data_IF_619374536265
#
_entry.id   IF_619374536265
#
_cell.length_a   1.000
_cell.length_b   1.000
_cell.length_c   1.000
_cell.angle_alpha   90.00
_cell.angle_beta   90.00
_cell.angle_gamma   90.00
#
_symmetry.space_group_name_H-M   'P 1'
#
loop_
_entity.id
_entity.type
_entity.pdbx_description
1 polymer ?
#
# COMPACT_ATOMS: atom_id res chain seq x y z
N UNK A 1 31.22 0.29 -16.47
CA UNK A 1 29.74 1.12 -16.31
C UNK A 1 29.00 0.48 -17.63
N UNK A 2 27.81 -0.55 -17.13
CA UNK A 2 27.12 -1.17 -18.05
C UNK A 2 26.39 -0.06 -19.03
N UNK A 3 26.41 0.04 -19.92
CA UNK A 3 25.59 0.97 -21.08
C UNK A 3 24.17 0.62 -20.98
N UNK A 4 23.07 1.01 -20.38
CA UNK A 4 21.83 0.55 -20.37
C UNK A 4 21.41 1.37 -21.89
N UNK A 5 21.01 -0.24 -22.78
CA UNK A 5 20.52 0.17 -24.19
C UNK A 5 19.22 0.58 -24.64
N UNK A 6 18.79 1.92 -24.81
CA UNK A 6 18.28 2.63 -25.05
C UNK A 6 16.42 1.49 -25.73
N UNK A 7 17.06 0.73 -26.22
CA UNK A 7 15.92 0.07 -27.35
C UNK A 7 15.52 -1.45 -25.77
N UNK A 8 16.54 -1.76 -24.80
CA UNK A 8 15.67 -2.37 -23.84
C UNK A 8 15.05 -1.39 -22.54
N UNK A 9 15.23 -0.64 -22.45
CA UNK A 9 14.17 0.55 -21.78
C UNK A 9 12.81 0.81 -22.56
N UNK A 10 12.71 0.95 -24.01
CA UNK A 10 11.52 1.25 -24.56
C UNK A 10 10.98 -0.14 -24.79
N UNK A 11 11.30 -1.31 -24.58
CA UNK A 11 10.78 -2.64 -24.50
C UNK A 11 10.49 -3.01 -23.33
N UNK A 12 10.58 -2.75 -22.20
CA UNK A 12 10.27 -2.45 -20.99
C UNK A 12 9.09 -1.75 -20.89
N UNK A 13 8.83 0.04 -21.29
CA UNK A 13 7.76 0.36 -21.19
C UNK A 13 6.93 -0.13 -22.01
N UNK A 14 7.41 -0.47 -22.99
CA UNK A 14 6.16 -0.84 -24.04
C UNK A 14 5.26 -2.09 -23.66
N UNK A 15 6.18 -3.49 -22.94
CA UNK A 15 5.07 -4.38 -21.77
C UNK A 15 4.74 -3.31 -21.04
N UNK A 16 5.33 -2.69 -20.30
CA UNK A 16 4.01 -2.24 -19.02
C UNK A 16 2.82 -1.33 -19.43
N UNK A 17 2.77 -1.04 -20.27
CA UNK A 17 1.77 0.04 -21.37
C UNK A 17 0.89 -1.51 -21.48
N UNK A 18 1.16 -2.40 -22.85
CA UNK A 18 0.73 -3.77 -22.70
C UNK A 18 -0.12 -4.48 -21.65
N UNK A 19 0.46 -4.48 -20.74
CA UNK A 19 0.33 -5.27 -19.84
C UNK A 19 -0.80 -4.25 -18.90
N UNK A 20 -0.63 -2.93 -18.87
CA UNK A 20 -1.45 -2.31 -18.05
C UNK A 20 -3.07 -1.98 -18.63
N UNK A 21 -3.69 -2.92 -18.12
CA UNK A 21 -5.62 -3.85 -17.99
C UNK A 21 -6.00 -2.55 -17.09
N UNK A 22 -6.84 -1.56 -17.60
CA UNK A 22 -7.42 -0.88 -17.01
C UNK A 22 -9.12 -1.38 -16.66
N UNK A 23 -8.49 -2.40 -15.44
CA UNK A 23 -9.42 -2.97 -14.52
C UNK A 23 -10.08 -2.25 -13.51
N UNK A 24 -11.78 -2.07 -13.04
CA UNK A 24 -12.57 -1.29 -12.57
C UNK A 24 -12.02 -2.44 -11.56
N UNK A 25 -11.49 -1.74 -10.68
CA UNK A 25 -11.10 -2.77 -8.99
C UNK A 25 -12.12 -1.42 -8.18
N UNK A 26 -13.01 -2.84 -7.54
CA UNK A 26 -14.13 -1.96 -6.69
C UNK A 26 -12.54 -1.89 -5.35
N UNK A 27 -12.79 -0.79 -4.63
CA UNK A 27 -12.24 -0.39 -3.21
C UNK A 27 -13.10 -0.07 -2.46
N UNK A 28 -12.69 -0.66 -1.55
CA UNK A 28 -13.68 -0.16 -0.30
C UNK A 28 -12.99 1.11 0.79
N UNK A 29 -13.54 2.37 0.62
CA UNK A 29 -12.94 3.28 1.50
C UNK A 29 -13.50 3.76 2.31
N UNK A 30 -12.14 4.08 3.49
CA UNK A 30 -13.01 4.22 5.01
C UNK A 30 -12.43 5.35 5.20
N UNK A 31 -13.20 6.09 6.30
CA UNK A 31 -12.97 6.98 6.65
C UNK A 31 -12.29 7.11 8.85
N UNK A 32 -11.21 7.95 8.73
CA UNK A 32 -10.16 7.76 9.86
C UNK A 32 -11.21 8.69 11.15
N UNK A 33 -11.56 8.28 12.19
CA UNK A 33 -12.28 8.98 13.37
C UNK A 33 -11.60 9.18 14.15
N UNK A 34 -10.28 8.62 14.31
CA UNK A 34 -9.16 9.01 15.19
C UNK A 34 -7.86 7.75 15.17
N UNK A 35 -7.10 8.69 15.75
CA UNK A 35 -5.63 8.13 15.85
C UNK A 35 -5.11 8.26 16.70
N UNK A 36 -4.22 7.11 17.76
CA UNK A 36 -3.15 7.02 18.95
C UNK A 36 -2.91 5.91 18.97
N UNK A 37 -1.61 5.86 19.51
CA UNK A 37 -0.54 5.19 20.23
C UNK A 37 -0.18 3.84 18.99
N UNK A 38 -0.37 4.44 17.67
CA UNK A 38 -0.05 3.03 16.20
C UNK A 38 -1.51 2.81 16.26
N UNK A 39 -2.83 3.20 16.58
CA UNK A 39 -4.41 2.41 16.30
C UNK A 39 -4.97 3.45 15.94
N UNK A 40 -5.65 3.25 14.97
CA UNK A 40 -6.59 4.02 13.93
C UNK A 40 -7.72 3.41 13.70
N UNK A 41 -8.81 4.13 14.09
CA UNK A 41 -10.06 3.69 14.56
C UNK A 41 -11.06 4.44 12.97
N UNK A 42 -11.18 3.45 12.21
CA UNK A 42 -11.81 3.53 10.44
C UNK A 42 -13.51 3.05 10.76
N UNK A 43 -13.78 4.24 10.11
CA UNK A 43 -15.08 3.79 9.51
C UNK A 43 -15.43 3.62 7.92
N UNK A 44 -16.89 2.54 7.52
CA UNK A 44 -17.06 2.73 6.33
C UNK A 44 -16.13 1.01 5.61
N UNK A 45 -15.32 0.63 5.96
CA UNK A 45 -14.48 -0.83 5.22
C UNK A 45 -15.92 -1.44 5.49
N UNK A 46 -16.63 -1.43 4.99
CA UNK A 46 -17.85 -2.83 5.28
C UNK A 46 -17.43 -3.97 4.83
N UNK A 47 -16.66 -4.30 3.58
CA UNK A 47 -15.93 -5.62 3.12
C UNK A 47 -14.78 -5.94 3.55
N UNK A 48 -14.39 -5.03 4.76
CA UNK A 48 -13.09 -5.30 5.45
C UNK A 48 -12.52 -6.60 5.70
N UNK A 49 -11.95 -7.73 5.48
CA UNK A 49 -11.51 -8.68 6.70
C UNK A 49 -10.65 -8.68 7.45
N UNK A 50 -10.88 -9.32 8.79
CA UNK A 50 -9.48 -9.35 9.78
C UNK A 50 -8.12 -9.63 9.34
N UNK A 51 -6.98 -9.09 9.58
CA UNK A 51 -5.80 -9.01 9.26
C UNK A 51 -5.54 -8.50 7.94
N UNK A 52 -6.74 -7.97 7.21
CA UNK A 52 -6.43 -7.86 5.72
C UNK A 52 -5.31 -6.42 5.95
N UNK A 53 -4.55 -6.02 4.93
CA UNK A 53 -3.95 -5.02 5.12
C UNK A 53 -4.38 -3.71 4.17
N UNK A 54 -4.59 -2.79 5.39
CA UNK A 54 -5.24 -1.00 4.67
C UNK A 54 -4.06 -0.25 4.12
N UNK A 55 -4.01 0.38 3.27
CA UNK A 55 -3.34 1.54 2.60
C UNK A 55 -3.76 3.05 3.52
N UNK A 56 -3.22 3.54 3.99
CA UNK A 56 -3.63 4.73 4.65
C UNK A 56 -2.89 5.99 3.94
N UNK A 57 -3.33 7.45 3.83
CA UNK A 57 -2.74 8.18 3.37
C UNK A 57 -1.41 8.50 3.41
N UNK A 58 -0.07 8.62 2.56
CA UNK A 58 1.06 8.76 2.60
C UNK A 58 1.88 7.30 2.39
N UNK A 59 0.96 6.40 2.18
CA UNK A 59 1.61 5.16 2.19
C UNK A 59 1.99 4.34 2.98
N UNK A 60 1.31 5.26 4.45
CA UNK A 60 1.15 4.22 5.08
C UNK A 60 0.34 2.60 5.17
N UNK A 61 1.19 1.43 5.59
CA UNK A 61 0.43 0.53 5.97
C UNK A 61 0.01 0.18 7.40
N UNK A 62 -1.85 -0.34 7.87
CA UNK A 62 -1.65 -0.71 8.82
C UNK A 62 -2.50 -2.04 8.63
N UNK A 63 -2.51 -3.02 10.20
CA UNK A 63 -3.57 -3.88 9.71
C UNK A 63 -4.39 -4.12 10.61
N UNK A 64 -5.99 -4.05 9.94
CA UNK A 64 -7.44 -4.32 10.56
C UNK A 64 -7.73 -5.61 11.55
N UNK A 65 -7.07 -5.19 12.69
CA UNK A 65 -7.30 -6.47 14.01
C UNK A 65 -8.27 -7.01 14.42
N UNK A 66 -9.40 -5.24 14.15
CA UNK A 66 -10.95 -5.88 14.37
C UNK A 66 -11.23 -5.02 13.47
N UNK A 67 -12.96 -5.49 12.93
CA UNK A 67 -13.39 -4.69 12.21
C UNK A 67 -14.01 -3.06 12.76
N UNK A 68 -14.30 -3.02 13.82
CA UNK A 68 -14.04 -1.58 14.63
C UNK A 68 -12.94 -0.77 15.19
N UNK A 69 -11.73 -1.44 14.57
CA UNK A 69 -10.37 -0.95 15.12
C UNK A 69 -9.25 -1.75 14.83
N UNK A 70 -8.09 -0.68 14.00
CA UNK A 70 -7.28 -1.05 12.86
C UNK A 70 -5.49 -0.55 13.57
N UNK A 71 -4.82 -1.53 13.88
CA UNK A 71 -3.81 -0.94 14.14
C UNK A 71 -2.50 -0.49 13.22
N UNK A 72 -2.16 0.44 12.96
CA UNK A 72 -1.42 1.43 12.81
C UNK A 72 0.22 1.38 13.05
N UNK A 73 0.75 0.30 12.47
CA UNK A 73 2.30 -0.07 13.20
C UNK A 73 2.97 1.14 13.00
N UNK A 74 3.50 1.57 14.73
CA UNK A 74 4.43 2.51 14.72
C UNK A 74 5.99 2.54 13.77
N UNK A 75 5.77 1.55 13.51
CA UNK A 75 7.50 1.27 12.22
C UNK A 75 6.80 1.61 11.17
N UNK A 76 5.61 2.45 10.75
CA UNK A 76 5.29 2.69 8.99
C UNK A 76 5.31 4.34 8.78
N UNK A 77 5.63 4.72 9.99
CA UNK A 77 5.63 6.82 10.14
C UNK A 77 7.36 6.73 9.02
N UNK A 78 7.10 6.57 7.74
CA UNK A 78 8.03 7.01 6.90
C UNK A 78 8.95 6.32 6.20
N UNK A 79 8.58 5.25 6.05
CA UNK A 79 9.31 3.99 5.49
C UNK A 79 8.29 3.33 4.68
N UNK A 80 8.37 3.41 3.18
CA UNK A 80 7.73 2.30 2.72
C UNK A 80 8.54 1.08 2.57
N UNK A 81 8.01 0.16 3.21
CA UNK A 81 8.29 -1.49 3.24
C UNK A 81 7.59 -2.16 2.86
N UNK A 82 8.42 -3.13 1.84
CA UNK A 82 6.99 -4.34 1.11
C UNK A 82 7.24 -5.56 2.50
N UNK A 83 6.36 -6.76 2.05
CA UNK A 83 5.69 -7.86 2.61
C UNK A 83 6.45 -8.25 3.20
N UNK A 84 8.21 -8.46 3.10
CA UNK A 84 9.08 -8.82 3.70
C UNK A 84 9.44 -7.96 5.04
N UNK A 85 9.22 -6.67 5.37
CA UNK A 85 9.40 -5.79 5.87
C UNK A 85 11.08 -5.16 5.83
N UNK A 86 11.33 -5.48 4.13
CA UNK A 86 12.70 -4.66 3.38
C UNK A 86 11.43 -3.29 3.03
N UNK A 87 13.15 -2.13 3.42
CA UNK A 87 12.70 -1.30 2.82
C UNK A 87 12.66 -0.54 1.02
N UNK A 88 11.58 -0.41 0.33
CA UNK A 88 11.24 0.14 -0.69
C UNK A 88 12.14 0.86 -1.40
N UNK A 89 12.18 2.05 -0.23
CA UNK A 89 13.37 3.49 -0.18
C UNK A 89 14.62 3.11 -0.30
N UNK A 90 15.01 2.06 -0.38
CA UNK A 90 16.38 1.78 -0.52
C UNK A 90 17.60 1.81 0.44
N UNK A 91 17.04 2.54 1.27
CA UNK A 91 18.14 3.83 2.43
C UNK A 91 18.61 4.71 1.62
#
# INVERSE_FOLDING_TARGET
>A
MASVRPDEITAILERQITNFSAGVEEVGVGTVLQVGDGVARVYGLRDCAVAELLEFPGGVMGMALNLDEVNVGEGLIGRVVDALGIPLDGG
#
